data_IF_201723900707
#
_entry.id   IF_201723900707
#
_cell.length_a   1.000
_cell.length_b   1.000
_cell.length_c   1.000
_cell.angle_alpha   90.00
_cell.angle_beta   90.00
_cell.angle_gamma   90.00
#
_symmetry.space_group_name_H-M   'P 1'
#
loop_
_entity.id
_entity.type
_entity.pdbx_description
1 polymer ?
#
# COMPACT_ATOMS: atom_id res chain seq x y z
N UNK A 1 1.28 19.71 0.52
CA UNK A 1 1.32 18.67 -0.32
C UNK A 1 1.00 17.17 0.09
N UNK A 2 -0.18 16.13 -0.43
CA UNK A 2 -0.56 15.23 0.03
C UNK A 2 0.66 14.17 -0.60
N UNK A 3 0.59 13.20 1.18
CA UNK A 3 1.53 12.09 1.24
C UNK A 3 1.33 10.67 0.25
N UNK A 4 2.13 10.42 -0.41
CA UNK A 4 1.92 8.65 -1.44
C UNK A 4 1.34 7.69 -0.20
N UNK A 5 0.50 7.19 -0.58
CA UNK A 5 -0.24 5.92 0.49
C UNK A 5 1.12 4.52 0.13
N UNK A 6 1.38 4.72 -1.02
CA UNK A 6 2.95 3.79 -1.33
C UNK A 6 3.94 3.71 -0.42
N UNK A 7 4.40 4.71 -0.53
CA UNK A 7 5.60 4.96 -0.48
C UNK A 7 6.05 6.09 1.06
N UNK A 8 5.11 6.51 1.16
CA UNK A 8 5.43 7.99 2.24
C UNK A 8 5.69 9.19 1.83
N UNK A 9 5.99 9.23 0.38
CA UNK A 9 6.92 10.70 0.63
C UNK A 9 5.92 11.08 0.00
N UNK A 10 5.92 12.94 0.39
CA UNK A 10 5.48 14.19 -0.47
C UNK A 10 5.50 13.79 -1.66
N UNK A 11 4.17 14.51 -2.22
CA UNK A 11 3.82 14.37 -3.99
C UNK A 11 2.77 13.70 -4.55
N UNK A 12 1.86 13.07 -3.74
CA UNK A 12 0.78 12.19 -4.53
C UNK A 12 -0.43 13.05 -5.13
N UNK A 13 0.08 12.36 -6.69
CA UNK A 13 -0.93 13.10 -7.55
C UNK A 13 -2.20 12.35 -8.31
N UNK A 14 -2.18 10.97 -7.68
CA UNK A 14 -3.09 10.42 -8.24
C UNK A 14 -3.99 9.96 -7.37
N UNK A 15 -5.12 9.60 -7.59
CA UNK A 15 -6.07 8.47 -6.38
C UNK A 15 -6.91 7.24 -7.10
N UNK A 16 -6.51 6.31 -6.18
CA UNK A 16 -7.00 5.13 -6.82
C UNK A 16 -8.55 4.85 -5.82
N UNK A 17 -9.65 4.83 -6.94
CA UNK A 17 -10.67 4.69 -5.54
C UNK A 17 -11.04 3.36 -6.04
N UNK A 18 -11.48 2.30 -5.26
CA UNK A 18 -11.62 0.77 -5.56
C UNK A 18 -13.04 1.04 -5.98
N UNK A 19 -14.10 0.14 -6.91
CA UNK A 19 -15.22 0.34 -7.35
C UNK A 19 -16.02 -0.63 -6.38
N UNK A 20 -15.62 -1.79 -5.60
CA UNK A 20 -16.24 -2.07 -4.59
C UNK A 20 -15.43 -1.89 -3.27
N UNK A 21 -15.94 -1.24 -2.48
CA UNK A 21 -15.19 -0.68 -1.30
C UNK A 21 -14.82 -2.08 -0.32
N UNK A 22 -14.27 -2.59 -0.62
CA UNK A 22 -13.43 -4.26 0.34
C UNK A 22 -12.79 -3.23 1.50
N UNK A 23 -13.67 -3.36 2.29
CA UNK A 23 -13.34 -3.33 3.85
C UNK A 23 -12.13 -4.06 3.91
N UNK A 24 -10.72 -3.62 4.19
CA UNK A 24 -10.33 -4.49 4.69
C UNK A 24 -10.41 -4.68 6.18
N UNK A 25 -10.55 -5.51 6.47
CA UNK A 25 -10.88 -6.30 8.17
C UNK A 25 -9.66 -7.04 8.83
N UNK A 26 -9.26 -6.76 9.85
CA UNK A 26 -8.18 -7.37 10.62
C UNK A 26 -9.42 -8.46 11.44
N UNK A 27 -8.99 -9.83 11.27
CA UNK A 27 -9.53 -10.82 11.94
C UNK A 27 -9.12 -10.98 12.88
N UNK A 28 -9.16 -11.03 14.15
CA UNK A 28 -7.97 -11.46 15.16
C UNK A 28 -8.27 -13.05 15.42
N UNK A 29 -7.58 -13.36 16.43
CA UNK A 29 -7.44 -14.73 16.70
C UNK A 29 -8.51 -15.39 17.21
N UNK A 30 -9.96 -14.62 18.14
CA UNK A 30 -10.67 -15.07 18.57
C UNK A 30 -12.05 -14.91 16.99
N UNK A 31 -11.57 -14.51 16.61
CA UNK A 31 -12.60 -14.88 15.02
C UNK A 31 -13.61 -12.98 14.76
N UNK A 32 -13.04 -11.79 15.50
CA UNK A 32 -13.67 -11.03 15.65
C UNK A 32 -13.02 -10.08 14.61
N UNK A 33 -13.99 -9.52 13.30
CA UNK A 33 -13.42 -9.15 12.22
C UNK A 33 -13.86 -7.13 12.25
N UNK A 34 -12.70 -6.73 12.78
CA UNK A 34 -13.06 -5.44 12.68
C UNK A 34 -12.54 -4.37 11.51
N UNK A 35 -13.89 -3.70 11.33
CA UNK A 35 -13.14 -3.49 9.98
C UNK A 35 -12.01 -1.93 10.30
N UNK A 36 -11.19 -1.96 9.18
CA UNK A 36 -10.52 -0.90 9.78
C UNK A 36 -11.23 0.01 8.64
N UNK A 37 -10.52 1.30 9.64
CA UNK A 37 -11.69 2.47 9.04
C UNK A 37 -10.89 3.09 7.55
N UNK A 38 -10.43 2.32 6.46
CA UNK A 38 -10.01 2.53 5.34
C UNK A 38 -11.16 2.87 4.55
N UNK A 39 -10.84 4.09 3.64
CA UNK A 39 -12.05 4.68 2.56
C UNK A 39 -11.70 4.22 1.37
N UNK A 40 -11.19 3.08 1.62
CA UNK A 40 -10.10 2.27 0.23
C UNK A 40 -9.76 3.35 -0.55
N UNK A 41 -9.38 4.70 -0.58
CA UNK A 41 -8.72 5.44 -1.45
C UNK A 41 -7.21 6.09 -0.92
N UNK A 42 -6.56 5.07 -2.33
CA UNK A 42 -5.19 5.33 -2.33
C UNK A 42 -4.55 6.49 -3.08
N UNK A 43 -3.44 7.06 -2.50
CA UNK A 43 -3.04 8.47 -3.12
C UNK A 43 -1.43 7.43 -3.93
N UNK A 44 -1.03 8.20 -4.90
CA UNK A 44 0.36 7.68 -5.65
C UNK A 44 0.86 8.78 -5.79
N UNK A 45 2.25 8.83 -5.93
CA UNK A 45 3.14 9.67 -6.52
C UNK A 45 3.47 9.11 -8.37
N UNK A 46 3.79 9.97 -8.39
CA UNK A 46 4.15 9.96 -10.30
C UNK A 46 4.44 8.66 -10.65
N UNK A 47 5.91 8.01 -9.65
CA UNK A 47 6.80 6.74 -9.87
C UNK A 47 5.91 5.72 -9.05
N UNK A 48 4.86 5.86 -8.22
CA UNK A 48 4.64 4.60 -7.30
C UNK A 48 3.07 4.46 -8.42
N UNK A 49 2.61 5.28 -9.05
CA UNK A 49 1.24 5.22 -9.66
C UNK A 49 1.99 4.29 -10.95
N UNK A 50 3.22 4.98 -11.63
CA UNK A 50 4.29 3.97 -12.90
C UNK A 50 4.08 2.01 -12.64
N UNK A 51 4.29 2.21 -11.08
CA UNK A 51 4.59 0.81 -10.72
C UNK A 51 3.05 -0.25 -10.73
N UNK A 52 2.10 0.86 -9.99
CA UNK A 52 1.00 0.18 -10.13
C UNK A 52 0.52 -0.16 -11.30
N UNK A 53 0.55 0.52 -12.45
CA UNK A 53 -0.30 0.54 -13.64
C UNK A 53 0.69 -0.36 -14.44
N UNK A 54 2.14 -0.78 -14.43
CA UNK A 54 2.94 -1.75 -14.82
C UNK A 54 3.00 -3.40 -14.05
N UNK A 55 1.75 -3.09 -13.22
CA UNK A 55 2.18 -3.92 -12.16
C UNK A 55 3.32 -4.65 -11.69
N UNK A 56 4.06 -3.90 -11.55
CA UNK A 56 5.44 -4.24 -10.95
C UNK A 56 5.47 -3.88 -9.39
N UNK A 57 4.90 -4.88 -8.81
CA UNK A 57 4.39 -5.27 -7.01
C UNK A 57 6.19 -5.25 -6.55
N UNK A 58 6.49 -5.93 -6.86
CA UNK A 58 8.36 -6.14 -6.46
C UNK A 58 8.87 -5.31 -5.89
N UNK A 59 9.20 -4.17 -7.26
CA UNK A 59 9.42 -3.19 -7.15
C UNK A 59 8.65 -1.95 -6.20
N UNK A 60 7.26 -1.99 -6.17
CA UNK A 60 7.01 -1.20 -5.87
C UNK A 60 7.06 -1.45 -3.75
N UNK A 61 6.98 -2.83 -3.76
CA UNK A 61 7.25 -3.04 -2.14
C UNK A 61 8.68 -2.53 -1.91
N UNK A 62 9.57 -2.78 -2.86
CA UNK A 62 10.78 -2.32 -2.31
C UNK A 62 11.71 -0.94 -2.30
N UNK A 63 10.69 -0.45 -2.82
CA UNK A 63 10.62 1.11 -3.18
C UNK A 63 9.83 1.64 -1.91
N UNK A 64 9.19 0.80 -1.17
CA UNK A 64 8.25 1.46 -0.02
C UNK A 64 9.01 1.02 1.26
N UNK A 65 9.74 -0.19 1.45
CA UNK A 65 10.44 -0.63 2.37
C UNK A 65 11.35 0.30 2.37
N UNK A 66 12.21 0.54 0.93
CA UNK A 66 13.67 1.66 1.24
C UNK A 66 13.23 2.84 1.76
N UNK A 67 12.01 3.31 1.41
CA UNK A 67 11.81 4.84 2.05
C UNK A 67 11.31 4.88 3.47
N UNK A 68 10.82 3.82 4.36
CA UNK A 68 9.91 3.75 5.04
C UNK A 68 11.51 3.59 6.28
N UNK A 69 12.32 3.29 5.37
CA UNK A 69 13.70 3.21 6.27
C UNK A 69 14.69 4.25 6.62
N UNK A 70 14.73 5.06 5.23
CA UNK A 70 15.06 6.27 4.94
C UNK A 70 14.50 7.35 6.39
N UNK A 71 12.98 6.95 6.27
CA UNK A 71 12.11 7.47 7.33
C UNK A 71 12.19 7.39 8.82
N UNK A 72 13.63 7.06 8.92
CA UNK A 72 13.73 6.07 10.42
C UNK A 72 12.41 4.61 10.89
N UNK A 73 11.63 4.09 10.09
CA UNK A 73 10.75 3.22 10.37
C UNK A 73 11.66 2.00 10.88
N UNK A 74 11.20 1.20 11.97
CA UNK A 74 12.14 -0.14 12.33
C UNK A 74 12.26 -0.87 10.99
N UNK A 75 12.15 -0.86 10.15
CA UNK A 75 12.42 -2.09 8.89
C UNK A 75 13.94 -2.96 9.12
N UNK A 76 13.30 -4.51 8.83
CA UNK A 76 14.42 -5.29 9.23
C UNK A 76 15.81 -5.26 8.33
N UNK A 77 16.21 -5.49 8.41
CA UNK A 77 17.35 -5.26 7.53
C UNK A 77 17.49 -6.72 6.80
N UNK A 78 17.02 -7.81 7.09
CA UNK A 78 16.84 -9.11 5.94
C UNK A 78 15.98 -9.95 6.81
N UNK A 79 16.02 -10.91 6.34
CA UNK A 79 15.66 -12.18 7.23
C UNK A 79 14.48 -12.72 7.14
N UNK A 80 14.19 -13.69 7.88
CA UNK A 80 12.66 -13.70 7.62
C UNK A 80 11.37 -12.64 8.42
N UNK A 81 12.19 -11.85 9.22
CA UNK A 81 11.11 -10.82 9.13
C UNK A 81 11.09 -9.53 8.17
N UNK A 82 12.36 -9.65 7.84
CA UNK A 82 11.79 -9.27 6.29
C UNK A 82 10.89 -9.36 5.27
N UNK A 83 10.84 -10.73 5.37
CA UNK A 83 10.16 -11.32 4.24
C UNK A 83 8.58 -11.27 4.35
N UNK A 84 8.44 -11.32 5.85
CA UNK A 84 6.87 -11.19 6.33
C UNK A 84 6.08 -10.48 6.25
N UNK A 85 7.19 -8.94 6.44
CA UNK A 85 6.85 -7.62 6.59
C UNK A 85 6.55 -7.44 4.44
N UNK A 86 7.39 -7.45 4.23
CA UNK A 86 7.25 -7.10 2.91
C UNK A 86 5.84 -8.02 1.78
N UNK A 87 5.70 -9.79 2.34
CA UNK A 87 4.39 -10.11 2.47
C UNK A 87 2.89 -9.20 2.57
N UNK A 88 2.97 -8.78 4.10
CA UNK A 88 1.86 -8.07 4.85
C UNK A 88 1.93 -6.88 3.79
N UNK A 89 2.43 -6.00 3.22
CA UNK A 89 2.91 -5.27 2.50
C UNK A 89 2.01 -5.33 1.20
N UNK A 90 2.53 -6.63 0.83
CA UNK A 90 2.04 -6.71 -0.38
C UNK A 90 0.73 -7.52 -0.61
N UNK A 91 -0.17 -8.21 0.17
CA UNK A 91 -1.02 -8.48 0.42
C UNK A 91 -2.26 -7.12 0.70
N UNK A 92 -1.73 -5.84 1.45
CA UNK A 92 -2.24 -4.58 1.35
C UNK A 92 -2.47 -4.05 -0.14
N UNK A 93 -1.34 -3.98 -0.55
CA UNK A 93 -0.92 -3.41 -1.94
C UNK A 93 -2.39 -4.07 -2.96
N UNK A 94 -2.09 -5.48 -2.75
CA UNK A 94 -2.58 -6.04 -3.94
C UNK A 94 -4.32 -6.33 -3.59
N UNK A 95 -4.69 -5.96 -2.23
CA UNK A 95 -6.08 -5.93 -2.08
C UNK A 95 -6.33 -4.88 -2.64
N UNK A 96 -5.93 -3.88 -2.68
CA UNK A 96 -6.44 -2.62 -3.17
C UNK A 96 -6.49 -2.85 -4.81
N UNK A 97 -5.64 -3.15 -5.01
CA UNK A 97 -5.39 -3.12 -6.80
C UNK A 97 -6.75 -3.92 -7.28
N UNK A 98 -6.72 -5.23 -6.86
CA UNK A 98 -7.61 -6.30 -6.96
C UNK A 98 -8.62 -6.22 -7.59
N UNK A 99 -9.38 -4.86 -6.77
CA UNK A 99 -10.95 -3.89 -6.91
C UNK A 99 -10.80 -3.12 -8.11
N UNK A 100 -9.81 -3.40 -9.32
CA UNK A 100 -9.50 -2.77 -10.00
C UNK A 100 -9.71 -1.02 -10.12
N UNK A 101 -9.72 -0.30 -8.87
CA UNK A 101 -9.91 0.75 -9.07
C UNK A 101 -9.60 1.98 -9.58
N UNK A 102 -10.43 2.78 -10.04
CA UNK A 102 -10.14 3.62 -11.23
C UNK A 102 -9.29 4.61 -10.48
N UNK A 103 -8.20 5.18 -11.32
CA UNK A 103 -7.16 6.19 -11.42
C UNK A 103 -8.26 7.62 -11.87
N UNK A 104 -7.72 8.41 -11.02
CA UNK A 104 -8.05 10.05 -10.93
C UNK A 104 -6.71 10.37 -10.63
N UNK A 105 -6.76 12.03 -11.30
CA UNK A 105 -5.81 13.43 -11.25
C UNK A 105 -6.41 13.96 -9.78
N UNK A 106 -5.15 14.49 -8.60
CA UNK A 106 -6.07 14.45 -7.32
C UNK A 106 -5.99 16.47 -7.60
#
# INVERSE_FOLDING_TARGET
MSTCDFCSLPGARWLYVPQDRAHVALMSDDGVVTPLPNDGRWRACDLCSDLVDTDDMARLIERSLTTLRVLGAPVPDGGQLLEDMAMVMMANFATVLAGRPTKEHL
#
